data_IF_836488870631
#
_entry.id   IF_836488870631
#
_cell.length_a   1.000
_cell.length_b   1.000
_cell.length_c   1.000
_cell.angle_alpha   90.00
_cell.angle_beta   90.00
_cell.angle_gamma   90.00
#
_symmetry.space_group_name_H-M   'P 1'
#
loop_
_entity.id
_entity.type
_entity.pdbx_description
1 polymer ?
#
# COMPACT_ATOMS: atom_id res chain seq x y z
N UNK A 1 -14.55 -13.60 19.09
CA UNK A 1 -15.43 -13.64 18.08
C UNK A 1 -14.51 -12.74 16.96
N UNK A 2 -13.68 -13.45 16.51
CA UNK A 2 -12.71 -13.30 15.61
C UNK A 2 -13.53 -12.36 14.43
N UNK A 3 -13.30 -11.48 14.44
CA UNK A 3 -13.64 -10.27 12.90
C UNK A 3 -13.90 -10.81 11.76
N UNK A 4 -15.22 -10.84 11.44
CA UNK A 4 -15.70 -11.68 10.14
C UNK A 4 -15.04 -10.63 8.85
N UNK A 5 -14.99 -9.20 9.60
CA UNK A 5 -14.20 -8.40 8.17
C UNK A 5 -12.67 -8.22 7.66
N UNK A 6 -12.25 -8.51 8.86
CA UNK A 6 -10.56 -9.24 9.17
C UNK A 6 -10.82 -10.09 7.82
N UNK A 7 -11.18 -11.46 8.50
CA UNK A 7 -11.05 -13.01 7.61
C UNK A 7 -11.38 -12.29 5.55
N UNK A 8 -12.46 -11.10 5.33
CA UNK A 8 -12.32 -10.54 4.23
C UNK A 8 -11.10 -9.77 3.71
N UNK A 9 -11.04 -9.15 4.53
CA UNK A 9 -9.86 -7.87 3.44
C UNK A 9 -8.29 -8.89 3.32
N UNK A 10 -8.09 -9.91 2.66
CA UNK A 10 -6.66 -10.30 2.52
C UNK A 10 -6.58 -10.01 0.49
N UNK A 11 -5.63 -10.05 0.30
CA UNK A 11 -5.08 -10.30 -0.74
C UNK A 11 -4.58 -9.15 -1.31
N UNK A 12 -4.01 -9.00 -2.73
CA UNK A 12 -3.49 -7.91 -3.03
C UNK A 12 -4.49 -6.90 -4.15
N UNK A 13 -3.33 -5.51 -4.29
CA UNK A 13 -4.69 -4.52 -4.86
C UNK A 13 -3.56 -3.48 -5.40
N UNK A 14 -3.90 -3.10 -6.64
CA UNK A 14 -3.26 -1.77 -7.12
C UNK A 14 -3.76 -0.15 -6.47
N UNK A 15 -2.81 0.48 -6.32
CA UNK A 15 -3.10 1.62 -5.74
C UNK A 15 -2.40 2.44 -6.69
N UNK A 16 -2.74 3.92 -7.33
CA UNK A 16 -1.71 5.06 -7.98
C UNK A 16 -1.41 5.38 -6.64
N UNK A 17 -0.08 5.81 -6.96
CA UNK A 17 0.62 6.72 -6.13
C UNK A 17 0.82 8.06 -7.32
N UNK A 18 0.55 9.21 -6.69
CA UNK A 18 0.57 10.39 -7.29
C UNK A 18 2.14 10.92 -7.30
N UNK A 19 2.73 11.86 -8.07
CA UNK A 19 3.86 12.38 -7.97
C UNK A 19 4.34 13.28 -6.77
N UNK A 20 4.83 13.31 -6.45
CA UNK A 20 5.62 14.43 -5.05
C UNK A 20 5.11 13.99 -3.78
N UNK A 21 4.65 12.53 -3.74
CA UNK A 21 4.19 11.71 -2.43
C UNK A 21 5.34 10.59 -2.65
N UNK A 22 5.44 10.69 -0.93
CA UNK A 22 6.70 9.19 -0.69
C UNK A 22 5.89 7.80 -1.08
N UNK A 23 6.07 6.89 -0.67
CA UNK A 23 5.69 5.73 -0.62
C UNK A 23 5.25 5.53 0.22
N UNK A 24 5.66 5.36 1.08
CA UNK A 24 5.06 5.08 2.61
C UNK A 24 3.66 6.19 3.26
N UNK A 25 3.77 7.06 2.32
CA UNK A 25 2.72 8.04 2.75
C UNK A 25 1.12 7.50 2.42
N UNK A 26 1.54 6.76 0.57
CA UNK A 26 0.23 6.26 -0.15
C UNK A 26 0.22 4.93 0.64
N UNK A 27 0.50 3.85 1.10
CA UNK A 27 0.39 2.49 2.04
C UNK A 27 0.02 3.40 3.47
N UNK A 28 0.39 4.17 4.29
CA UNK A 28 -0.44 4.91 5.33
C UNK A 28 -1.89 5.08 4.98
N UNK A 29 -1.91 6.29 3.86
CA UNK A 29 -3.19 6.36 3.56
C UNK A 29 -4.25 5.65 3.46
N UNK A 30 -4.09 4.45 2.84
CA UNK A 30 -4.65 3.50 2.26
C UNK A 30 -5.16 2.44 3.57
N UNK A 31 -3.85 2.04 4.79
CA UNK A 31 -4.18 1.72 6.00
C UNK A 31 -5.12 2.19 6.98
N UNK A 32 -5.13 3.84 6.59
CA UNK A 32 -6.34 4.53 7.32
C UNK A 32 -7.30 4.93 6.75
N UNK A 33 -7.62 4.81 5.48
CA UNK A 33 -9.02 4.99 4.86
C UNK A 33 -9.25 3.33 4.93
N UNK A 34 -8.78 1.92 5.05
CA UNK A 34 -9.21 0.60 5.37
C UNK A 34 -9.84 0.81 6.78
N UNK A 35 -8.80 1.31 7.83
CA UNK A 35 -9.31 1.22 9.43
C UNK A 35 -10.50 1.96 9.35
N UNK A 36 -10.71 2.92 9.00
CA UNK A 36 -11.92 4.16 8.98
C UNK A 36 -13.25 3.15 9.18
N UNK A 37 -12.92 2.27 7.29
CA UNK A 37 -13.98 1.87 6.45
C UNK A 37 -14.37 0.59 7.55
N UNK A 38 -13.11 -0.10 8.05
CA UNK A 38 -14.02 -1.59 9.13
C UNK A 38 -14.78 -1.24 10.54
N UNK A 39 -14.13 -0.09 10.93
CA UNK A 39 -14.64 0.50 12.27
C UNK A 39 -16.03 1.58 11.88
N UNK A 40 -16.07 1.68 10.88
CA UNK A 40 -17.72 2.62 10.60
C UNK A 40 -18.89 1.64 10.41
N UNK A 41 -18.66 0.40 10.51
CA UNK A 41 -19.66 -1.03 10.58
C UNK A 41 -20.67 -0.89 12.49
N UNK A 42 -21.84 -1.18 12.19
CA UNK A 42 -22.39 -0.72 13.51
C UNK A 42 -22.42 -1.65 14.24
N UNK A 43 -21.94 -1.20 15.49
CA UNK A 43 -21.17 -2.41 16.53
C UNK A 43 -22.58 -3.36 17.15
N UNK A 44 -22.39 -4.67 17.53
CA UNK A 44 -23.35 -5.53 18.03
C UNK A 44 -24.44 -4.53 18.99
N UNK A 45 -25.33 -5.21 19.52
CA UNK A 45 -26.09 -4.72 20.48
C UNK A 45 -25.30 -4.97 22.13
N UNK A 46 -25.47 -4.03 22.71
CA UNK A 46 -24.63 -4.45 23.93
C UNK A 46 -25.41 -5.99 24.61
N UNK A 47 -24.71 -6.63 24.84
CA UNK A 47 -25.16 -7.69 26.00
C UNK A 47 -25.65 -7.54 27.50
N UNK A 48 -26.79 -8.00 27.67
CA UNK A 48 -27.60 -7.99 28.72
C UNK A 48 -26.83 -8.21 30.04
N UNK A 49 -27.09 -8.28 31.16
CA UNK A 49 -26.13 -8.71 32.50
C UNK A 49 -27.25 -8.37 33.49
N UNK A 50 -28.00 -9.24 34.13
CA UNK A 50 -28.86 -9.02 35.48
C UNK A 50 -27.78 -8.75 36.19
N UNK A 51 -28.05 -7.55 37.02
CA UNK A 51 -27.62 -7.01 38.14
C UNK A 51 -28.74 -6.80 38.97
N UNK A 52 -28.24 -7.38 40.16
CA UNK A 52 -28.99 -7.34 41.43
C UNK A 52 -29.02 -5.96 42.03
N UNK A 53 -29.93 -4.60 42.37
CA UNK A 53 -29.70 -3.65 42.68
C UNK A 53 -30.08 -3.28 43.93
N UNK A 54 -29.79 -2.46 44.82
CA UNK A 54 -30.47 -2.59 46.49
C UNK A 54 -31.54 -1.21 46.33
N UNK A 55 -32.73 -1.08 46.15
CA UNK A 55 -33.83 -0.13 46.03
C UNK A 55 -34.37 -0.20 47.69
N UNK A 56 -34.98 1.27 47.82
CA UNK A 56 -35.46 1.00 49.52
C UNK A 56 -36.70 0.69 49.14
N UNK A 57 -37.45 0.42 50.39
CA UNK A 57 -38.58 -0.33 50.59
C UNK A 57 -39.21 1.27 50.56
N UNK A 58 -40.48 1.03 49.81
CA UNK A 58 -41.44 1.94 50.06
C UNK A 58 -42.09 1.93 50.83
N UNK A 59 -41.99 2.49 52.13
CA UNK A 59 -43.05 2.45 53.46
C UNK A 59 -42.83 1.86 54.90
N UNK A 60 -41.24 1.42 55.47
CA UNK A 60 -40.48 0.92 56.11
C UNK A 60 -39.88 2.46 56.95
N UNK A 61 -39.84 2.23 58.09
CA UNK A 61 -39.10 2.99 59.14
C UNK A 61 -37.46 2.51 59.07
N UNK A 62 -37.62 0.88 59.13
CA UNK A 62 -36.47 0.42 59.18
C UNK A 62 -35.53 0.33 57.55
N UNK A 63 -34.42 1.03 57.83
CA UNK A 63 -33.49 0.37 56.52
C UNK A 63 -33.26 -0.99 55.89
N UNK A 64 -34.68 -1.48 55.43
CA UNK A 64 -34.73 -2.87 54.90
C UNK A 64 -34.59 -2.61 53.54
N UNK A 65 -33.16 -3.22 52.88
CA UNK A 65 -32.92 -3.32 51.71
C UNK A 65 -33.61 -4.23 50.83
N UNK A 66 -34.36 -3.86 49.56
CA UNK A 66 -35.11 -5.51 48.86
C UNK A 66 -33.74 -5.38 47.37
N UNK A 67 -33.55 -6.30 47.32
CA UNK A 67 -32.51 -6.95 45.93
C UNK A 67 -33.83 -7.03 44.86
N UNK A 68 -33.54 -6.42 43.74
CA UNK A 68 -34.33 -5.57 42.50
C UNK A 68 -33.97 -6.80 41.59
N UNK A 69 -33.44 -8.06 41.09
CA UNK A 69 -33.14 -8.43 39.85
C UNK A 69 -33.16 -7.41 38.57
N UNK A 70 -32.57 -6.65 37.97
CA UNK A 70 -32.72 -5.70 36.99
C UNK A 70 -31.53 -6.12 35.74
N UNK A 71 -32.52 -6.08 34.50
CA UNK A 71 -31.34 -6.45 33.45
C UNK A 71 -30.72 -5.31 32.70
N UNK A 72 -29.22 -4.97 33.11
CA UNK A 72 -28.45 -3.58 32.55
C UNK A 72 -27.76 -4.12 31.28
N UNK A 73 -27.31 -3.61 30.55
CA UNK A 73 -26.53 -3.88 28.98
C UNK A 73 -25.31 -3.52 29.60
N UNK A 74 -24.24 -4.45 29.52
CA UNK A 74 -23.35 -4.11 30.18
C UNK A 74 -22.29 -3.84 28.73
N UNK A 75 -21.48 -2.48 29.06
CA UNK A 75 -20.42 -1.79 28.17
C UNK A 75 -19.32 -2.09 28.09
N UNK A 76 -18.94 -3.51 28.91
CA UNK A 76 -17.46 -3.75 28.52
C UNK A 76 -17.02 -3.80 27.20
N UNK A 77 -17.88 -4.02 26.01
CA UNK A 77 -17.29 -3.94 24.98
C UNK A 77 -18.18 -3.13 23.64
N UNK A 78 -18.23 -2.08 24.64
CA UNK A 78 -18.76 -0.08 24.10
C UNK A 78 -17.80 0.07 23.48
N UNK A 79 -17.71 0.68 22.56
CA UNK A 79 -17.00 1.57 21.71
C UNK A 79 -16.18 2.42 22.36
N UNK A 80 -17.02 3.45 23.34
CA UNK A 80 -16.38 4.17 23.76
C UNK A 80 -15.40 3.86 25.27
N UNK A 81 -15.59 2.44 25.67
CA UNK A 81 -14.57 1.92 26.45
C UNK A 81 -13.70 1.05 26.07
N UNK A 82 -13.91 0.55 25.19
CA UNK A 82 -12.82 -0.20 24.01
C UNK A 82 -12.11 0.17 22.87
N UNK A 83 -12.40 1.36 22.64
CA UNK A 83 -12.27 1.95 21.49
C UNK A 83 -12.17 1.72 20.38
N UNK A 84 -11.96 2.01 19.19
CA UNK A 84 -11.79 1.39 18.13
C UNK A 84 -11.61 -0.25 18.16
N UNK A 85 -12.53 -1.10 17.13
CA UNK A 85 -12.36 -2.68 16.85
C UNK A 85 -10.94 -2.88 15.92
N UNK A 86 -10.64 -2.53 15.33
CA UNK A 86 -9.06 -2.40 14.80
C UNK A 86 -8.33 -0.77 14.57
N UNK A 87 -7.37 -1.09 15.34
CA UNK A 87 -6.43 -0.12 15.51
C UNK A 87 -5.30 -0.38 14.14
N UNK A 88 -4.49 -1.55 13.76
CA UNK A 88 -3.87 -1.91 12.88
C UNK A 88 -4.09 -2.58 12.03
N UNK A 89 -3.66 -2.57 10.66
CA UNK A 89 -3.41 -3.60 9.59
C UNK A 89 -1.98 -3.75 8.80
N UNK A 90 -2.00 -5.48 8.58
CA UNK A 90 -0.56 -5.98 8.21
C UNK A 90 -0.91 -5.31 6.59
N UNK A 91 -0.31 -4.66 6.57
CA UNK A 91 0.10 -3.78 4.84
C UNK A 91 1.67 -4.24 3.97
N UNK A 92 1.73 -4.60 3.29
CA UNK A 92 2.97 -4.92 2.45
C UNK A 92 3.09 -3.85 1.13
N UNK A 93 4.09 -4.13 0.64
CA UNK A 93 4.06 -3.29 -0.21
C UNK A 93 5.43 -3.96 -1.01
N UNK A 94 4.63 -4.23 -2.49
CA UNK A 94 5.61 -5.28 -3.39
C UNK A 94 6.87 -4.33 -4.30
N UNK A 95 6.71 -2.81 -4.07
CA UNK A 95 7.63 -2.17 -4.69
C UNK A 95 7.31 -1.25 -4.41
N UNK A 96 8.90 -0.10 -4.16
CA UNK A 96 9.10 1.35 -4.02
C UNK A 96 9.28 2.22 -5.17
N UNK A 97 8.19 2.83 -5.24
CA UNK A 97 8.25 4.13 -6.55
C UNK A 97 9.22 5.76 -5.64
N UNK A 98 9.90 5.89 -6.36
CA UNK A 98 10.24 7.14 -5.69
C UNK A 98 9.11 8.29 -5.47
N UNK A 99 9.72 9.39 -4.63
CA UNK A 99 8.82 10.52 -4.37
C UNK A 99 8.19 10.94 -4.99
N UNK A 100 9.09 11.49 -6.40
CA UNK A 100 8.52 11.87 -7.93
C UNK A 100 8.02 11.44 -8.95
N UNK A 101 8.25 9.58 -8.29
CA UNK A 101 7.55 8.64 -9.69
C UNK A 101 6.16 8.41 -9.44
N UNK A 102 5.08 8.93 -10.15
CA UNK A 102 3.80 8.38 -10.10
C UNK A 102 3.60 6.94 -10.70
N UNK A 103 2.51 6.01 -10.68
CA UNK A 103 2.11 5.18 -11.21
C UNK A 103 1.84 3.44 -10.29
N UNK A 104 1.60 2.70 -10.45
CA UNK A 104 1.03 1.82 -9.49
C UNK A 104 2.30 1.31 -9.15
N UNK A 105 1.07 1.14 -7.33
CA UNK A 105 1.75 0.80 -6.36
C UNK A 105 1.01 -0.57 -6.07
N UNK A 106 1.76 -1.80 -6.01
CA UNK A 106 1.13 -3.13 -5.44
C UNK A 106 1.35 -2.81 -4.03
N UNK A 107 -0.07 -3.43 -3.63
CA UNK A 107 0.04 -3.23 -1.62
C UNK A 107 -0.34 -4.88 -1.19
N UNK A 108 -0.35 -5.21 -0.28
CA UNK A 108 -1.26 -6.05 0.10
C UNK A 108 -1.51 -6.32 1.63
N UNK A 109 -3.17 -7.01 1.70
CA UNK A 109 -3.35 -7.21 3.49
C UNK A 109 -3.29 -8.49 3.71
N UNK A 110 -3.12 -8.30 5.22
CA UNK A 110 -3.29 -9.72 5.55
C UNK A 110 -2.37 -10.75 5.25
N UNK A 111 -3.40 -11.91 4.58
CA UNK A 111 -1.97 -13.29 4.04
C UNK A 111 -2.15 -12.86 2.99
N UNK A 112 -2.30 -11.99 2.28
CA UNK A 112 -1.81 -11.14 1.08
C UNK A 112 -0.10 -11.13 0.58
N UNK A 113 0.27 -10.90 1.86
CA UNK A 113 2.02 -10.84 2.08
C UNK A 113 2.56 -12.19 1.64
N UNK A 114 1.93 -12.83 1.41
CA UNK A 114 2.62 -13.85 1.30
C UNK A 114 2.69 -14.00 -0.43
N UNK A 115 1.62 -13.65 -1.16
CA UNK A 115 1.69 -13.46 -2.80
C UNK A 115 2.70 -12.56 -3.00
N UNK A 116 3.04 -11.31 -2.01
CA UNK A 116 4.06 -10.26 -2.63
C UNK A 116 6.22 -11.27 -2.59
N UNK A 117 5.70 -11.99 -1.96
CA UNK A 117 7.11 -12.90 -2.14
C UNK A 117 6.92 -14.13 -3.53
N UNK A 118 5.50 -14.30 -4.36
CA UNK A 118 5.69 -14.80 -5.44
C UNK A 118 5.21 -13.64 -6.52
N UNK A 119 4.66 -12.44 -6.27
CA UNK A 119 4.95 -11.72 -7.28
C UNK A 119 6.79 -11.32 -7.38
N UNK A 120 7.07 -10.85 -6.21
CA UNK A 120 8.74 -11.04 -6.97
C UNK A 120 9.35 -11.79 -7.12
N UNK A 121 9.07 -13.13 -6.55
CA UNK A 121 9.61 -14.18 -7.33
C UNK A 121 9.64 -14.81 -8.75
N UNK A 122 8.02 -13.86 -9.61
CA UNK A 122 7.29 -13.91 -10.79
C UNK A 122 8.53 -12.98 -11.52
N UNK A 123 9.22 -11.94 -10.96
CA UNK A 123 10.17 -11.25 -12.36
C UNK A 123 9.38 -10.53 -12.87
N UNK A 124 7.74 -10.02 -12.64
CA UNK A 124 7.11 -9.33 -13.46
C UNK A 124 7.89 -8.10 -13.82
N UNK A 125 7.54 -7.99 -15.46
CA UNK A 125 8.19 -6.74 -15.97
C UNK A 125 7.80 -5.75 -15.83
N UNK A 126 8.27 -4.81 -15.78
CA UNK A 126 7.89 -3.31 -14.90
C UNK A 126 8.22 -2.37 -16.22
N UNK A 127 6.72 -1.49 -16.78
CA UNK A 127 7.25 -0.43 -17.85
C UNK A 127 6.53 0.48 -17.05
N UNK A 128 7.89 1.47 -17.40
CA UNK A 128 7.93 3.42 -16.95
C UNK A 128 8.17 3.83 -18.29
N UNK A 129 7.21 5.00 -18.37
CA UNK A 129 7.39 6.00 -19.03
C UNK A 129 8.09 7.39 -18.58
N UNK A 130 9.48 7.21 -19.03
CA UNK A 130 10.69 8.32 -18.80
C UNK A 130 10.71 9.63 -19.19
N UNK A 131 10.56 10.81 -18.31
CA UNK A 131 10.83 12.19 -19.55
C UNK A 131 12.15 13.12 -18.82
N UNK A 132 12.76 13.47 -19.68
CA UNK A 132 14.40 13.72 -19.25
C UNK A 132 14.50 15.03 -19.77
N UNK A 133 15.61 15.64 -19.69
CA UNK A 133 15.81 17.24 -19.94
C UNK A 133 17.13 17.07 -20.65
N UNK A 134 17.79 16.97 -21.43
CA UNK A 134 18.91 17.10 -21.94
C UNK A 134 20.34 18.22 -21.79
N UNK A 135 21.28 17.94 -21.51
CA UNK A 135 22.24 19.46 -21.40
C UNK A 135 22.39 19.97 -20.05
N UNK A 136 21.32 19.00 -19.29
CA UNK A 136 21.26 19.69 -17.72
C UNK A 136 21.86 18.42 -16.56
N UNK A 137 22.81 18.41 -15.91
CA UNK A 137 23.26 17.27 -15.03
C UNK A 137 23.16 18.02 -13.94
N UNK A 138 22.07 16.95 -12.78
CA UNK A 138 22.30 17.44 -11.02
C UNK A 138 22.93 16.70 -10.24
N UNK A 139 22.96 16.96 -8.94
CA UNK A 139 23.31 16.17 -8.22
C UNK A 139 22.66 14.50 -7.68
N UNK A 140 21.49 15.10 -7.70
CA UNK A 140 20.40 14.22 -7.47
C UNK A 140 19.61 13.14 -8.36
N UNK A 141 20.16 13.83 -9.73
CA UNK A 141 18.97 13.20 -11.09
C UNK A 141 17.65 13.63 -11.22
N UNK A 142 17.72 14.63 -10.39
CA UNK A 142 16.62 15.32 -10.47
C UNK A 142 16.55 16.48 -11.69
N UNK A 143 15.32 16.90 -11.29
CA UNK A 143 15.02 18.28 -12.26
C UNK A 143 15.26 19.39 -11.69
N UNK A 144 14.77 19.04 -10.24
CA UNK A 144 14.44 20.35 -9.19
C UNK A 144 16.36 19.98 -8.22
N UNK A 145 16.95 19.20 -8.49
CA UNK A 145 18.42 18.96 -7.98
C UNK A 145 19.19 19.91 -8.42
N UNK A 146 20.24 20.20 -7.24
CA UNK A 146 21.61 21.03 -7.46
C UNK A 146 21.50 21.25 -8.98
N UNK A 147 22.20 21.77 -9.89
CA UNK A 147 22.82 21.69 -10.87
C UNK A 147 24.56 21.83 -10.87
N UNK A 148 24.97 20.98 -11.31
CA UNK A 148 25.93 20.67 -11.31
C UNK A 148 26.68 20.86 -12.47
N UNK A 149 26.11 20.86 -14.22
CA UNK A 149 26.51 21.08 -14.55
C UNK A 149 25.50 21.52 -15.74
N UNK A 150 26.28 22.20 -16.92
CA UNK A 150 25.34 22.71 -18.15
C UNK A 150 25.86 22.83 -19.70
N UNK A 151 25.37 21.73 -20.50
CA UNK A 151 25.84 21.73 -21.42
C UNK A 151 25.39 21.99 -23.46
N UNK A 152 25.85 22.60 -23.71
CA UNK A 152 24.79 22.34 -25.16
C UNK A 152 23.94 20.88 -25.91
N UNK A 153 23.29 20.78 -26.52
CA UNK A 153 22.59 19.74 -26.85
C UNK A 153 22.23 19.52 -28.21
N UNK A 154 22.79 20.87 -28.56
CA UNK A 154 21.76 21.10 -30.35
C UNK A 154 22.55 19.84 -31.12
N UNK A 155 23.63 19.36 -31.04
CA UNK A 155 24.32 18.54 -31.48
C UNK A 155 23.41 16.91 -31.35
N UNK A 156 22.07 16.85 -30.40
CA UNK A 156 21.73 15.68 -30.32
C UNK A 156 20.84 15.16 -31.06
N UNK A 157 20.60 14.24 -31.86
CA UNK A 157 19.72 13.97 -32.54
C UNK A 157 19.24 12.51 -32.60
N UNK A 158 17.93 12.21 -33.07
CA UNK A 158 17.10 11.32 -32.38
C UNK A 158 17.34 10.18 -32.48
N UNK A 159 18.07 9.61 -33.77
CA UNK A 159 19.15 8.81 -34.45
C UNK A 159 20.33 7.85 -33.18
N UNK A 160 20.84 8.89 -32.88
CA UNK A 160 21.85 8.89 -31.94
C UNK A 160 20.99 8.32 -30.50
N UNK A 161 19.97 9.12 -30.10
CA UNK A 161 19.30 8.77 -28.78
C UNK A 161 18.38 7.07 -28.96
N UNK A 162 18.00 6.63 -30.18
CA UNK A 162 17.64 5.54 -30.39
C UNK A 162 18.25 3.99 -30.38
N UNK A 163 19.97 4.75 -30.93
CA UNK A 163 21.40 3.87 -30.49
C UNK A 163 21.57 3.85 -29.19
N UNK A 164 21.59 4.49 -28.19
CA UNK A 164 21.55 4.22 -26.89
C UNK A 164 20.50 3.54 -26.16
N UNK A 165 19.07 4.01 -27.27
CA UNK A 165 18.16 2.99 -26.05
C UNK A 165 18.51 1.46 -26.90
N UNK A 166 18.66 1.20 -28.04
CA UNK A 166 19.11 -0.15 -28.48
C UNK A 166 20.12 -0.76 -27.96
N UNK A 167 20.73 0.08 -27.34
CA UNK A 167 22.44 -0.47 -26.56
C UNK A 167 21.35 -0.79 -25.00
N UNK A 168 21.52 -0.40 -24.45
CA UNK A 168 20.65 -0.29 -23.24
C UNK A 168 19.44 -1.76 -22.57
N UNK A 169 18.75 -1.80 -24.52
CA UNK A 169 17.68 -2.83 -24.48
C UNK A 169 18.29 -4.53 -24.75
N UNK A 170 19.29 -4.02 -25.51
CA UNK A 170 20.43 -5.46 -25.73
C UNK A 170 21.30 -5.66 -24.50
N UNK A 171 22.02 -4.90 -23.70
CA UNK A 171 22.14 -4.84 -22.15
C UNK A 171 21.58 -5.87 -21.77
N UNK A 172 20.53 -5.72 -21.28
CA UNK A 172 19.28 -5.79 -20.43
C UNK A 172 18.81 -7.33 -20.67
N UNK A 173 19.05 -7.42 -22.31
CA UNK A 173 18.23 -8.84 -22.74
C UNK A 173 19.62 -9.55 -22.56
N UNK A 174 20.48 -9.41 -22.53
CA UNK A 174 22.41 -10.28 -22.51
C UNK A 174 21.79 -10.43 -20.89
N UNK A 175 21.41 -9.46 -19.61
CA UNK A 175 21.50 -10.10 -18.42
C UNK A 175 20.59 -11.06 -18.36
N UNK A 176 19.06 -10.31 -18.67
CA UNK A 176 18.14 -11.96 -18.76
C UNK A 176 18.50 -13.34 -19.17
N UNK A 177 19.02 -13.28 -20.19
CA UNK A 177 19.73 -14.70 -20.38
C UNK A 177 20.89 -15.30 -20.03
N UNK A 178 21.74 -14.61 -19.58
CA UNK A 178 22.79 -14.72 -18.60
C UNK A 178 22.52 -15.36 -16.66
N UNK A 179 21.45 -14.53 -16.63
CA UNK A 179 20.95 -14.54 -15.37
C UNK A 179 20.05 -15.63 -15.01
N UNK A 180 19.86 -16.56 -16.29
CA UNK A 180 18.51 -17.50 -16.81
C UNK A 180 19.43 -19.39 -16.00
N UNK A 181 20.57 -19.52 -16.12
CA UNK A 181 21.20 -20.50 -15.65
C UNK A 181 21.38 -20.98 -14.12
N UNK A 182 21.15 -19.51 -13.52
CA UNK A 182 21.68 -19.69 -12.22
C UNK A 182 20.23 -19.70 -11.08
N UNK A 183 19.04 -19.32 -11.99
CA UNK A 183 17.54 -19.19 -11.44
C UNK A 183 17.03 -20.88 -11.28
N UNK A 184 17.63 -21.57 -11.85
CA UNK A 184 16.62 -22.77 -11.43
C UNK A 184 15.43 -23.07 -12.56
N UNK A 185 15.07 -24.15 -12.87
CA UNK A 185 13.62 -24.57 -13.50
C UNK A 185 12.67 -23.92 -13.16
N UNK A 186 11.97 -22.87 -13.71
CA UNK A 186 10.35 -22.63 -13.23
C UNK A 186 9.57 -22.54 -14.51
N UNK A 187 8.97 -23.51 -15.20
CA UNK A 187 8.81 -23.08 -16.76
C UNK A 187 7.62 -22.69 -16.75
N UNK A 188 7.19 -21.46 -15.91
CA UNK A 188 6.07 -20.33 -16.41
C UNK A 188 6.04 -18.94 -16.96
N UNK A 189 7.26 -18.47 -16.22
CA UNK A 189 7.64 -17.21 -16.35
C UNK A 189 8.33 -16.77 -17.79
N UNK A 190 7.51 -16.63 -18.82
CA UNK A 190 7.91 -15.77 -19.98
C UNK A 190 8.50 -14.53 -19.87
N UNK A 191 9.66 -14.23 -19.17
CA UNK A 191 9.54 -12.69 -18.75
C UNK A 191 9.98 -11.80 -20.12
N UNK A 192 8.87 -11.28 -20.05
CA UNK A 192 9.19 -10.29 -21.42
C UNK A 192 9.78 -9.08 -21.23
N UNK A 193 11.03 -8.84 -22.00
CA UNK A 193 12.01 -7.64 -21.49
C UNK A 193 11.24 -6.39 -21.34
N UNK A 194 12.35 -5.71 -20.40
CA UNK A 194 11.22 -4.66 -20.01
C UNK A 194 11.39 -3.76 -21.27
N UNK A 195 10.02 -2.98 -21.59
CA UNK A 195 9.74 -2.24 -22.34
C UNK A 195 9.62 -1.04 -22.23
N UNK A 196 10.56 -0.42 -22.69
CA UNK A 196 11.00 1.28 -22.07
C UNK A 196 9.94 1.68 -23.91
N UNK A 197 8.85 2.27 -23.15
CA UNK A 197 8.00 3.21 -24.59
C UNK A 197 8.27 4.55 -24.14
N UNK A 198 9.05 5.35 -25.38
CA UNK A 198 9.41 6.27 -25.00
C UNK A 198 8.37 7.37 -26.13
N UNK A 199 7.71 8.56 -25.30
CA UNK A 199 7.23 9.85 -26.45
C UNK A 199 8.00 10.82 -26.14
N UNK A 200 8.58 11.32 -27.20
CA UNK A 200 9.11 12.30 -27.37
C UNK A 200 8.18 13.68 -28.12
N UNK A 201 8.14 14.20 -26.66
CA UNK A 201 7.11 15.68 -27.02
C UNK A 201 8.39 16.34 -27.31
N UNK A 202 9.34 17.33 -28.35
CA UNK A 202 9.78 17.92 -28.52
C UNK A 202 8.66 19.04 -28.50
N UNK A 203 8.98 19.78 -27.40
CA UNK A 203 7.76 21.42 -27.23
C UNK A 203 9.05 22.32 -28.05
N UNK A 204 7.81 22.96 -28.75
CA UNK A 204 8.09 24.06 -29.77
C UNK A 204 8.40 25.13 -29.12
#
# INVERSE_FOLDING_TARGET
>A
MGSSGLARLQGLFAVYKPPGMKWLHARETVELQLLKGLNAAKPPAPEQRVRFLLGPVEGSEEKKLTLTATSVPTLTTHRLVRGPAFTSLKIGVGHHLDARASGVLVLAVGHGLRLLTDVYDAHLTKDYTVRGLLGKATDSFCEDGRLIEKTTYDHVTREMLDRILARIQGSHQKALVMMWPWLGPSPSARQRPISFVWQTSLGE
#
